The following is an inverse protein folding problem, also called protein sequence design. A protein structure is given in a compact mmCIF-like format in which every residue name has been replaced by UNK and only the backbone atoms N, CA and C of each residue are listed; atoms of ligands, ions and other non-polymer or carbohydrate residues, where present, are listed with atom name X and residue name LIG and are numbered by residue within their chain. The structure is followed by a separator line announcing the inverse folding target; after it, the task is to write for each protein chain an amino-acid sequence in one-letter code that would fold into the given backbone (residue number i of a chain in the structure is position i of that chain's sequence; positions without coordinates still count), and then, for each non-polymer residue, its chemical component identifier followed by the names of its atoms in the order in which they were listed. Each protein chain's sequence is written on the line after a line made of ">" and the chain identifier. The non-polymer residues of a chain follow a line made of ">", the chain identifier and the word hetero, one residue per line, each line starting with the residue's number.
data_IF_343088905818
#
_entry.id   IF_343088905818
#
_cell.length_a   1.000
_cell.length_b   1.000
_cell.length_c   1.000
_cell.angle_alpha   90.00
_cell.angle_beta   90.00
_cell.angle_gamma   90.00
#
_symmetry.space_group_name_H-M   'P 1'
#
loop_
_entity.id
_entity.type
_entity.pdbx_description
1 polymer ?
#
# COMPACT_ATOMS: atom_id res chain seq x y z
N UNK A 1 -17.93 2.95 -12.97
CA UNK A 1 -17.27 4.36 -13.41
C UNK A 1 -15.82 4.16 -12.17
N UNK A 2 -14.68 4.74 -12.33
CA UNK A 2 -14.25 5.00 -11.94
C UNK A 2 -13.91 5.82 -10.40
N UNK A 3 -15.01 6.99 -10.96
CA UNK A 3 -15.58 7.84 -9.65
C UNK A 3 -16.00 6.66 -8.26
N UNK A 4 -17.42 5.63 -8.98
CA UNK A 4 -17.78 4.93 -8.18
C UNK A 4 -16.67 3.95 -7.58
N UNK A 5 -15.69 3.57 -7.78
CA UNK A 5 -14.91 2.29 -7.13
C UNK A 5 -13.88 3.21 -6.07
N UNK A 6 -13.57 4.56 -6.51
CA UNK A 6 -12.73 5.92 -5.42
C UNK A 6 -14.02 6.09 -4.44
N UNK A 7 -14.86 6.29 -4.29
CA UNK A 7 -15.86 6.88 -3.45
C UNK A 7 -16.14 5.46 -2.85
N UNK A 8 -16.44 4.06 -3.12
CA UNK A 8 -16.52 3.08 -2.35
C UNK A 8 -15.39 2.61 -1.47
N UNK A 9 -13.80 2.75 -2.39
CA UNK A 9 -12.66 2.83 -1.69
C UNK A 9 -12.17 3.67 -0.13
N UNK A 10 -12.80 5.09 -0.86
CA UNK A 10 -12.93 6.39 0.17
C UNK A 10 -13.87 5.58 1.45
N UNK A 11 -15.56 5.50 1.79
CA UNK A 11 -16.15 4.92 1.99
C UNK A 11 -15.22 3.76 3.14
N UNK A 12 -15.06 2.89 2.24
CA UNK A 12 -14.38 1.81 3.31
C UNK A 12 -12.80 2.16 4.34
N UNK A 13 -11.90 2.69 3.46
CA UNK A 13 -10.52 4.05 4.25
C UNK A 13 -11.81 4.61 5.48
N UNK A 14 -12.54 5.34 5.31
CA UNK A 14 -12.80 5.83 6.90
C UNK A 14 -13.96 5.16 7.64
N UNK A 15 -14.69 3.94 7.00
CA UNK A 15 -15.15 3.03 8.02
C UNK A 15 -14.15 1.98 8.90
N UNK A 16 -12.53 1.65 8.26
CA UNK A 16 -11.95 0.95 8.88
C UNK A 16 -10.84 1.81 9.62
N UNK A 17 -10.96 3.03 9.63
CA UNK A 17 -9.73 4.11 9.95
C UNK A 17 -9.36 3.55 11.57
N UNK A 18 -10.35 3.46 12.34
CA UNK A 18 -10.32 3.38 13.54
C UNK A 18 -10.06 1.99 14.57
N UNK A 19 -10.10 2.16 15.68
CA UNK A 19 -9.99 1.45 16.35
C UNK A 19 -11.52 0.64 17.74
N UNK A 20 -12.14 1.55 17.62
CA UNK A 20 -13.89 0.98 17.98
C UNK A 20 -14.31 0.21 17.28
N UNK A 21 -15.10 -0.79 17.82
CA UNK A 21 -15.58 -1.96 17.66
C UNK A 21 -16.29 -1.73 16.42
N UNK A 22 -17.21 -1.04 15.68
CA UNK A 22 -17.46 -1.19 14.39
C UNK A 22 -16.36 -1.27 13.52
N UNK A 23 -15.34 -0.08 13.27
CA UNK A 23 -14.52 -0.43 12.70
C UNK A 23 -13.87 -1.98 12.74
N UNK A 24 -13.52 -2.32 14.16
CA UNK A 24 -13.39 -3.90 13.82
C UNK A 24 -13.89 -4.49 13.04
N UNK A 25 -15.15 -4.55 13.51
CA UNK A 25 -16.28 -5.31 13.05
C UNK A 25 -16.21 -5.05 11.46
N UNK A 26 -16.10 -4.11 10.80
CA UNK A 26 -16.14 -3.32 9.20
C UNK A 26 -14.85 -4.81 8.84
N UNK A 27 -13.47 -4.06 9.49
CA UNK A 27 -12.41 -5.04 9.07
C UNK A 27 -12.46 -6.52 8.95
N UNK A 28 -13.39 -7.12 9.86
CA UNK A 28 -13.58 -8.59 10.03
C UNK A 28 -14.32 -8.83 8.90
N UNK A 29 -15.47 -8.25 8.62
CA UNK A 29 -16.92 -8.09 7.35
C UNK A 29 -16.18 -8.33 5.88
N UNK A 30 -15.24 -7.04 5.81
CA UNK A 30 -14.16 -7.21 4.35
C UNK A 30 -13.92 -8.75 4.21
N UNK A 31 -13.21 -9.26 5.20
CA UNK A 31 -12.53 -10.35 4.81
C UNK A 31 -13.58 -11.57 4.50
N UNK A 32 -14.20 -11.65 5.48
CA UNK A 32 -15.55 -12.77 4.86
C UNK A 32 -16.59 -12.77 3.62
N UNK A 33 -16.84 -11.44 3.72
CA UNK A 33 -17.04 -10.99 2.32
C UNK A 33 -16.38 -10.91 0.79
N UNK A 34 -14.66 -11.32 1.39
CA UNK A 34 -14.20 -11.63 0.30
C UNK A 34 -13.83 -10.50 -0.47
N UNK A 35 -13.99 -9.81 0.23
CA UNK A 35 -13.32 -7.95 -0.18
C UNK A 35 -12.19 -7.60 -0.78
N UNK A 36 -10.99 -8.64 0.43
CA UNK A 36 -9.67 -8.27 0.16
C UNK A 36 -9.04 -8.63 -1.26
N UNK A 37 -9.61 -10.16 -2.02
CA UNK A 37 -9.31 -9.78 -3.36
C UNK A 37 -9.76 -9.28 -4.06
N UNK A 38 -10.79 -8.33 -3.66
CA UNK A 38 -11.93 -7.42 -5.23
C UNK A 38 -10.87 -5.88 -4.84
N UNK A 39 -10.30 -5.61 -3.90
CA UNK A 39 -9.61 -4.68 -3.44
C UNK A 39 -8.26 -4.73 -4.38
N UNK A 40 -7.52 -6.09 -4.31
CA UNK A 40 -6.13 -6.10 -4.64
C UNK A 40 -6.00 -6.43 -6.53
N UNK A 41 -7.33 -6.85 -6.76
CA UNK A 41 -7.53 -6.70 -7.75
C UNK A 41 -7.68 -5.11 -8.91
N UNK A 42 -8.54 -4.35 -7.56
CA UNK A 42 -8.71 -2.85 -8.55
C UNK A 42 -6.79 -2.09 -8.02
N UNK A 43 -6.37 -2.71 -7.40
CA UNK A 43 -4.79 -2.51 -6.96
C UNK A 43 -4.15 -2.46 -8.72
N UNK A 44 -4.34 -3.07 -9.18
CA UNK A 44 -3.96 -3.60 -11.10
C UNK A 44 -4.89 -2.53 -11.62
N UNK A 45 -5.26 -1.55 -11.76
CA UNK A 45 -5.39 -0.65 -12.78
C UNK A 45 -4.58 -0.05 -12.46
N UNK A 46 -5.16 1.09 -13.37
CA UNK A 46 -4.21 2.72 -14.45
C UNK A 46 -4.89 3.58 -13.94
N UNK A 47 -5.47 3.85 -12.70
CA UNK A 47 -6.29 5.03 -11.95
C UNK A 47 -5.33 5.41 -10.88
N UNK A 48 -4.86 6.26 -10.77
CA UNK A 48 -4.41 6.87 -9.86
C UNK A 48 -4.90 7.35 -8.51
N UNK A 49 -5.71 7.80 -9.05
CA UNK A 49 -6.65 7.90 -7.45
C UNK A 49 -7.30 6.56 -7.01
N UNK A 50 -8.07 5.55 -7.87
CA UNK A 50 -8.17 4.31 -7.55
C UNK A 50 -7.30 3.89 -6.49
N UNK A 51 -6.34 3.48 -7.39
CA UNK A 51 -4.94 2.88 -6.46
C UNK A 51 -4.61 4.05 -5.32
N UNK A 52 -4.91 4.96 -5.46
CA UNK A 52 -4.29 5.77 -3.91
C UNK A 52 -5.54 4.98 -2.79
N UNK A 53 -7.13 5.28 -3.48
CA UNK A 53 -7.90 5.21 -1.91
C UNK A 53 -7.51 3.43 -1.84
N UNK A 54 -7.66 2.77 -2.72
CA UNK A 54 -7.86 1.16 -2.38
C UNK A 54 -6.41 0.96 -1.69
N UNK A 55 -5.38 1.48 -1.84
CA UNK A 55 -4.05 1.41 -0.89
C UNK A 55 -4.51 1.78 0.39
N UNK A 56 -4.64 3.14 0.64
CA UNK A 56 -5.42 3.37 1.98
C UNK A 56 -6.03 2.26 2.51
N UNK A 57 -7.24 2.22 1.62
CA UNK A 57 -8.29 1.10 2.46
C UNK A 57 -7.26 -0.31 2.39
N UNK A 58 -7.04 -0.78 2.05
CA UNK A 58 -5.84 -2.25 2.75
C UNK A 58 -4.63 -2.10 3.78
N UNK A 59 -4.36 -0.50 3.78
CA UNK A 59 -3.89 0.02 5.01
C UNK A 59 -4.42 -0.09 6.28
N UNK A 60 -5.73 0.50 6.26
CA UNK A 60 -6.71 0.58 7.02
C UNK A 60 -6.96 -0.99 7.60
N UNK A 61 -7.75 -1.87 6.48
CA UNK A 61 -7.49 -2.87 7.07
C UNK A 61 -6.76 -3.94 7.41
N UNK A 62 -5.27 -3.53 7.39
CA UNK A 62 -4.44 -4.67 7.56
C UNK A 62 -4.18 -3.86 9.18
N UNK A 63 -4.39 -3.16 9.61
CA UNK A 63 -4.78 -3.40 11.42
C UNK A 63 -5.14 -4.68 12.01
N UNK A 64 -6.37 -5.36 11.27
CA UNK A 64 -6.70 -6.26 11.50
C UNK A 64 -5.28 -7.57 11.34
N UNK A 65 -4.78 -8.45 12.00
CA UNK A 65 -3.93 -9.26 12.12
C UNK A 65 -3.91 -10.54 11.10
N UNK A 66 -5.30 -10.76 10.65
CA UNK A 66 -6.17 -12.17 9.73
C UNK A 66 -5.74 -11.59 8.32
N UNK A 67 -6.26 -10.11 8.85
CA UNK A 67 -6.19 -9.11 7.13
C UNK A 67 -4.86 -9.27 6.73
N UNK A 68 -4.25 -8.54 7.59
CA UNK A 68 -2.24 -8.13 7.58
C UNK A 68 -2.18 -9.66 6.80
N UNK A 69 -1.90 -10.78 7.08
CA UNK A 69 -1.28 -11.88 6.72
C UNK A 69 -2.06 -12.35 4.80
N UNK A 70 -3.09 -12.00 5.23
CA UNK A 70 -3.62 -12.37 3.71
C UNK A 70 -3.22 -11.11 3.06
N UNK A 71 -3.58 -9.85 2.99
CA UNK A 71 -2.58 -9.10 2.17
C UNK A 71 -1.30 -9.44 1.97
N UNK A 72 -0.61 -9.55 3.05
CA UNK A 72 0.86 -9.88 2.44
C UNK A 72 0.79 -11.27 1.81
N UNK A 73 0.04 -12.12 1.52
CA UNK A 73 0.19 -13.22 0.62
C UNK A 73 -0.19 -12.81 -0.64
N UNK A 74 -1.11 -11.84 -1.17
CA UNK A 74 -1.87 -11.87 -2.26
C UNK A 74 -1.59 -10.51 -2.88
N UNK A 75 -1.13 -9.44 -2.24
CA UNK A 75 -0.96 -7.94 -2.78
C UNK A 75 0.28 -7.55 -2.99
N UNK A 76 1.15 -8.56 -2.20
CA UNK A 76 1.99 -7.98 -2.28
C UNK A 76 3.09 -7.82 -3.31
N UNK A 77 2.80 -8.52 -4.08
CA UNK A 77 3.93 -8.44 -5.88
C UNK A 77 2.89 -7.21 -6.40
N UNK A 78 1.74 -7.09 -5.77
CA UNK A 78 0.82 -5.84 -6.85
C UNK A 78 1.84 -4.66 -6.14
N UNK A 79 1.41 -4.08 -4.51
CA UNK A 79 2.39 -3.35 -3.73
C UNK A 79 3.37 -3.03 -4.18
N UNK A 80 4.35 -3.89 -4.51
CA UNK A 80 5.67 -3.60 -5.12
C UNK A 80 5.75 -3.05 -6.41
N UNK A 81 5.39 -3.20 -7.24
CA UNK A 81 4.64 -3.62 -8.62
C UNK A 81 4.48 -1.77 -8.48
N UNK A 82 3.44 -0.88 -7.99
CA UNK A 82 3.50 0.11 -7.76
C UNK A 82 4.77 0.89 -7.24
N UNK A 83 5.52 0.46 -6.45
CA UNK A 83 6.46 1.73 -6.36
C UNK A 83 7.57 1.63 -7.54
N UNK A 84 7.82 2.85 -7.69
CA UNK A 84 8.77 3.53 -8.71
C UNK A 84 9.57 2.47 -8.95
N UNK A 85 10.44 2.30 -10.49
CA UNK A 85 11.14 1.08 -11.29
C UNK A 85 12.33 1.88 -10.62
N UNK A 86 13.36 1.02 -9.96
CA UNK A 86 14.97 1.37 -10.21
C UNK A 86 15.15 1.64 -11.25
N UNK A 87 16.41 3.19 -11.47
CA UNK A 87 16.73 2.53 -12.56
C UNK A 87 15.86 4.25 -13.31
N UNK A 88 14.23 4.34 -13.46
CA UNK A 88 13.88 5.75 -13.99
C UNK A 88 14.78 6.07 -13.60
N UNK A 89 15.03 7.00 -14.87
CA UNK A 89 15.28 8.33 -15.30
C UNK A 89 14.57 9.48 -14.92
N UNK A 90 13.23 9.27 -15.06
CA UNK A 90 12.01 9.95 -15.39
C UNK A 90 10.98 9.15 -14.21
N UNK A 91 10.24 10.37 -13.90
CA UNK A 91 9.10 10.11 -13.18
C UNK A 91 7.90 9.78 -13.98
N UNK A 92 6.98 8.73 -13.61
CA UNK A 92 6.16 8.16 -14.29
C UNK A 92 4.79 9.59 -13.62
N UNK A 93 4.59 10.61 -15.23
CA UNK A 93 3.57 11.57 -14.39
C UNK A 93 2.06 10.91 -14.48
N UNK A 94 2.06 9.51 -14.60
CA UNK A 94 0.07 9.10 -13.90
C UNK A 94 0.93 8.99 -12.70
N UNK A 95 1.73 9.28 -11.87
CA UNK A 95 1.40 8.51 -10.36
C UNK A 95 1.93 9.38 -9.73
N UNK A 96 1.10 9.48 -8.39
CA UNK A 96 0.88 11.19 -8.10
C UNK A 96 1.81 10.57 -6.36
N UNK A 97 2.67 11.97 -6.19
CA UNK A 97 3.27 11.67 -4.50
C UNK A 97 2.48 10.85 -3.36
N UNK A 98 0.85 11.19 -3.49
CA UNK A 98 0.02 10.47 -2.34
C UNK A 98 -0.27 8.85 -2.45
N UNK A 99 -0.19 8.56 -4.10
CA UNK A 99 0.04 7.37 -4.44
C UNK A 99 1.02 6.19 -3.96
N UNK A 100 1.97 7.26 -3.96
CA UNK A 100 3.21 6.52 -3.35
C UNK A 100 3.53 6.53 -2.00
N UNK A 101 3.12 8.01 -1.48
CA UNK A 101 2.84 8.23 0.21
C UNK A 101 1.83 6.47 0.89
N UNK A 102 0.80 6.28 -0.20
CA UNK A 102 -0.21 5.44 0.28
C UNK A 102 0.39 3.88 0.41
N UNK A 103 1.26 3.67 -1.04
CA UNK A 103 2.06 2.36 -1.08
C UNK A 103 2.98 2.18 0.36
N UNK A 104 4.00 3.30 0.61
CA UNK A 104 4.69 3.72 1.33
C UNK A 104 4.22 3.14 2.99
N UNK A 105 3.23 3.91 2.73
CA UNK A 105 2.05 3.63 4.14
C UNK A 105 1.53 2.09 4.86
N UNK A 106 1.16 1.46 3.63
CA UNK A 106 0.66 0.41 3.74
C UNK A 106 2.08 -0.74 3.96
N UNK A 107 3.20 -0.46 3.03
CA UNK A 107 4.68 -1.33 3.27
C UNK A 107 5.10 -0.92 4.74
N UNK A 108 5.09 0.12 5.14
CA UNK A 108 5.48 0.51 6.58
C UNK A 108 5.28 -0.40 8.04
N UNK A 109 3.17 -0.29 8.03
CA UNK A 109 2.27 -1.00 8.49
C UNK A 109 2.43 -2.27 8.84
N UNK A 110 2.47 -2.86 7.64
CA UNK A 110 2.67 -4.45 7.66
C UNK A 110 3.89 -5.02 8.03
N UNK A 111 5.45 -4.74 7.26
CA UNK A 111 6.31 -4.67 7.72
C UNK A 111 6.82 -4.84 9.20
N UNK A 112 6.63 -3.44 10.16
CA UNK A 112 6.61 -3.58 11.72
C UNK A 112 6.00 -4.17 12.67
N UNK A 113 4.55 -5.67 12.06
CA UNK A 113 4.28 -6.36 12.58
C UNK A 113 4.39 -7.41 12.14
N UNK A 114 5.19 -7.86 11.44
CA UNK A 114 5.32 -9.35 10.24
C UNK A 114 6.59 -9.29 9.47
N UNK A 115 7.22 -10.17 10.24
CA UNK A 115 8.65 -10.57 9.52
C UNK A 115 8.61 -11.50 8.14
N UNK A 116 7.56 -12.48 7.74
CA UNK A 116 7.40 -13.02 6.54
C UNK A 116 7.22 -11.66 5.67
N UNK A 117 6.10 -10.73 6.07
CA UNK A 117 5.79 -9.24 5.18
C UNK A 117 7.60 -9.25 4.91
N UNK A 118 8.35 -8.73 5.28
CA UNK A 118 9.85 -8.03 5.15
C UNK A 118 10.16 -9.36 4.23
N UNK A 119 10.32 -10.39 4.48
CA UNK A 119 10.88 -11.61 3.48
C UNK A 119 9.90 -11.16 2.22
N UNK A 120 8.72 -10.92 2.03
CA UNK A 120 7.97 -11.26 1.18
C UNK A 120 8.44 -9.84 0.09
N UNK A 121 8.75 -8.97 0.47
CA UNK A 121 9.29 -7.64 0.39
C UNK A 121 10.88 -7.85 -0.32
N UNK A 122 11.38 -8.37 -0.03
CA UNK A 122 12.95 -8.99 -0.14
C UNK A 122 12.78 -9.51 -1.30
N UNK A 123 12.17 -10.71 -1.15
CA UNK A 123 11.54 -11.79 -2.67
C UNK A 123 11.50 -10.63 -4.18
N UNK A 124 10.05 -10.20 -3.62
CA UNK A 124 9.62 -9.17 -4.70
C UNK A 124 10.79 -8.17 -5.27
N UNK A 125 11.67 -7.89 -4.69
CA UNK A 125 12.47 -6.72 -5.20
C UNK A 125 12.04 -5.47 -4.63
N UNK A 126 11.31 -5.33 -4.03
CA UNK A 126 10.77 -3.78 -3.09
C UNK A 126 12.36 -3.44 -2.61
N UNK A 127 12.97 -3.68 -2.19
CA UNK A 127 14.25 -3.23 -1.41
C UNK A 127 14.91 -2.20 -2.31
N UNK A 128 15.08 -3.16 -3.29
CA UNK A 128 15.96 -2.65 -4.51
C UNK A 128 14.99 -1.14 -4.84
N UNK A 129 14.13 -1.04 -4.98
CA UNK A 129 13.16 0.09 -5.71
C UNK A 129 12.95 0.83 -3.89
N UNK A 130 13.14 0.89 -2.62
CA UNK A 130 12.34 1.53 -1.96
C UNK A 130 14.09 2.09 -1.93
N UNK A 131 15.29 1.64 -2.25
CA UNK A 131 16.50 2.25 -1.52
C UNK A 131 16.37 3.42 -3.12
N UNK A 132 16.33 2.97 -4.32
CA UNK A 132 16.20 3.84 -5.23
C UNK A 132 15.26 4.86 -4.76
N UNK A 133 14.36 4.75 -4.65
CA UNK A 133 13.11 6.09 -4.36
C UNK A 133 14.01 7.06 -3.22
N UNK A 134 14.53 6.14 -1.92
CA UNK A 134 15.28 6.96 -0.84
C UNK A 134 16.26 8.20 -1.75
N UNK A 135 17.31 7.96 -2.44
CA UNK A 135 17.59 8.62 -2.93
C UNK A 135 17.54 9.30 -4.76
N UNK A 136 15.86 9.13 -4.50
CA UNK A 136 15.54 10.15 -5.92
C UNK A 136 15.44 11.22 -5.94
N UNK A 137 15.92 12.23 -4.81
CA UNK A 137 15.54 13.75 -4.66
C UNK A 137 16.31 13.89 -6.22
N UNK A 138 15.69 15.06 -6.60
CA UNK A 138 14.62 16.11 -6.39
C UNK A 138 13.66 15.36 -7.25
N UNK A 139 13.28 14.03 -8.00
CA UNK A 139 12.47 13.89 -8.96
C UNK A 139 11.34 13.37 -8.05
N UNK A 140 11.34 13.02 -6.43
CA UNK A 140 9.86 12.53 -5.84
C UNK A 140 10.54 13.52 -4.28
N UNK A 141 9.11 13.88 -3.89
CA UNK A 141 9.55 14.94 -2.86
C UNK A 141 10.17 14.90 -1.55
N UNK A 142 10.94 15.49 -1.12
CA UNK A 142 11.97 15.11 0.00
C UNK A 142 10.86 14.30 0.90
N UNK A 143 9.65 14.30 1.29
CA UNK A 143 8.68 13.11 2.40
C UNK A 143 8.36 12.11 1.88
N UNK A 144 8.39 12.36 0.55
CA UNK A 144 8.67 10.64 -0.12
C UNK A 144 10.07 10.07 0.26
N UNK A 145 11.41 10.76 0.00
CA UNK A 145 12.25 10.12 -0.23
C UNK A 145 12.57 9.71 1.59
N UNK A 146 12.39 10.58 2.30
CA UNK A 146 12.29 10.19 3.70
C UNK A 146 11.65 9.03 4.48
N UNK A 147 9.99 9.00 3.13
CA UNK A 147 9.98 8.09 4.19
C UNK A 147 10.40 6.70 3.64
N UNK A 148 10.29 6.60 2.50
CA UNK A 148 11.23 5.54 1.87
C UNK A 148 12.17 4.75 2.66
N UNK A 149 13.17 5.94 3.16
CA UNK A 149 14.28 5.65 3.89
C UNK A 149 13.60 5.13 5.55
N UNK A 150 12.44 5.37 5.78
CA UNK A 150 12.06 4.73 7.14
C UNK A 150 11.54 3.29 6.93
N UNK A 151 10.57 2.77 6.01
CA UNK A 151 10.65 1.84 5.45
C UNK A 151 11.93 0.89 5.40
N UNK A 152 12.63 1.34 4.25
CA UNK A 152 13.96 0.62 4.25
C UNK A 152 15.03 0.42 5.76
N UNK A 153 14.69 1.15 6.49
CA UNK A 153 15.34 1.03 8.10
C UNK A 153 14.33 0.05 8.67
N UNK A 154 13.29 -0.23 8.13
CA UNK A 154 12.46 -1.73 9.21
C UNK A 154 12.92 -2.79 8.31
N UNK A 155 13.42 -2.71 7.14
CA UNK A 155 13.17 -3.46 6.84
C UNK A 155 14.58 -4.53 6.56
N UNK A 156 16.40 -3.97 7.16
CA UNK A 156 16.94 -3.92 7.48
C UNK A 156 17.50 -4.36 8.95
#
# INVERSE_FOLDING_TARGET
>A
MPQTLQASAGALQNLAACQFDPSVNVRACVRTEKGLPVLVELLRLHDDKVVCAVTTALRNLSLDQRNRELIGKYAMKDLVAKLPQAGQGCRDPSVSDATVGAVLGILFETVRHSADFTRNIHECGGTERLRSLASSYPVYSGRICKYASQVLWILV
#
